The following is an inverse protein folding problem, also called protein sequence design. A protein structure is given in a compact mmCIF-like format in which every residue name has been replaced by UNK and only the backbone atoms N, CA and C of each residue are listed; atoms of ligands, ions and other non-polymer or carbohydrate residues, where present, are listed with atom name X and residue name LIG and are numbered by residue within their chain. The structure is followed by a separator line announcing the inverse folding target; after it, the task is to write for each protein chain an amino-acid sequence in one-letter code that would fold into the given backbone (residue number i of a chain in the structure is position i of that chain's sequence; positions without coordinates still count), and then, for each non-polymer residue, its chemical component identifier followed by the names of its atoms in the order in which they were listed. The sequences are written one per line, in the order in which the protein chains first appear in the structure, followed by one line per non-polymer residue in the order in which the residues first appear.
data_IF_666363994202
#
_entry.id   IF_666363994202
#
_cell.length_a   1.000
_cell.length_b   1.000
_cell.length_c   1.000
_cell.angle_alpha   90.00
_cell.angle_beta   90.00
_cell.angle_gamma   90.00
#
_symmetry.space_group_name_H-M   'P 1'
#
loop_
_entity.id
_entity.type
_entity.pdbx_description
1 polymer ?
#
# COMPACT_ATOMS: atom_id res chain seq x y z
N UNK A 1 -4.06 -4.56 6.35
CA UNK A 1 -3.18 -3.62 6.97
C UNK A 1 -4.50 -3.30 7.35
N UNK A 2 -4.05 -2.51 9.34
CA UNK A 2 -5.27 -1.78 9.51
C UNK A 2 -4.66 -0.40 10.02
N UNK A 3 -3.69 0.09 8.95
CA UNK A 3 -3.05 1.35 9.23
C UNK A 3 -2.46 1.87 7.84
N UNK A 4 -1.70 3.18 7.82
CA UNK A 4 -1.13 3.82 6.79
C UNK A 4 0.19 3.42 6.78
N UNK A 5 0.60 3.18 5.27
CA UNK A 5 1.54 3.09 5.06
C UNK A 5 2.38 3.95 3.94
N UNK A 6 3.53 4.72 3.71
CA UNK A 6 4.04 5.34 2.42
C UNK A 6 4.14 5.02 1.50
N UNK A 7 4.57 3.68 1.24
CA UNK A 7 4.02 3.16 -0.03
C UNK A 7 3.98 1.34 0.41
N UNK A 8 3.03 0.45 -0.29
CA UNK A 8 3.31 -1.01 0.13
C UNK A 8 4.77 -1.31 -0.51
N UNK A 9 5.48 -2.42 0.48
CA UNK A 9 6.46 -3.17 0.30
C UNK A 9 6.06 -4.24 -0.45
N UNK A 10 7.22 -4.35 -2.00
CA UNK A 10 7.18 -5.11 -2.82
C UNK A 10 7.20 -7.03 -1.94
N UNK A 11 7.46 -6.77 -0.62
CA UNK A 11 7.53 -8.09 -0.14
C UNK A 11 5.81 -8.71 -0.02
N UNK A 12 5.04 -7.29 0.11
CA UNK A 12 3.87 -7.82 0.14
C UNK A 12 2.59 -8.19 -1.03
N UNK A 13 3.24 -7.10 -1.45
CA UNK A 13 2.81 -7.51 -3.31
C UNK A 13 3.11 -8.93 -3.82
N UNK A 14 4.30 -9.54 -3.84
CA UNK A 14 5.33 -10.50 -3.92
C UNK A 14 4.26 -11.45 -3.19
N UNK A 15 3.34 -11.64 -1.96
CA UNK A 15 2.74 -12.54 -1.20
C UNK A 15 1.51 -12.61 -1.56
N UNK A 16 1.16 -12.10 -2.64
CA UNK A 16 -0.01 -12.02 -3.47
C UNK A 16 -0.07 -13.15 -4.04
N UNK A 17 -1.23 -14.36 -4.64
CA UNK A 17 -1.25 -15.07 -5.51
C UNK A 17 -2.01 -13.97 -7.05
N UNK A 18 -1.52 -14.63 -8.08
CA UNK A 18 -1.94 -14.03 -9.43
C UNK A 18 -3.87 -14.28 -9.13
N UNK A 19 -3.92 -13.19 -9.05
CA UNK A 19 -5.83 -12.91 -8.76
C UNK A 19 -5.96 -12.13 -7.27
N UNK A 20 -5.11 -12.19 -6.88
CA UNK A 20 -5.52 -12.01 -4.86
C UNK A 20 -4.87 -10.25 -5.18
N UNK A 21 -5.92 -10.26 -3.90
CA UNK A 21 -6.42 -8.49 -3.65
C UNK A 21 -5.63 -8.29 -2.53
N UNK A 22 -5.39 -7.36 -2.31
CA UNK A 22 -4.51 -6.64 -0.44
C UNK A 22 -5.33 -5.10 -0.82
N UNK A 23 -5.87 -4.51 0.51
CA UNK A 23 -6.35 -3.59 0.68
C UNK A 23 -5.14 -2.78 1.52
N UNK A 24 -4.66 -1.91 1.10
CA UNK A 24 -3.74 -0.78 1.83
C UNK A 24 -4.43 0.72 1.92
N UNK A 25 -3.89 1.44 2.79
CA UNK A 25 -4.39 2.73 3.42
C UNK A 25 -2.87 3.69 3.14
N UNK A 26 -2.40 4.28 1.74
CA UNK A 26 -1.10 4.22 1.09
C UNK A 26 -1.30 6.15 1.66
N UNK A 27 -0.35 6.75 1.78
CA UNK A 27 0.11 7.74 2.07
C UNK A 27 0.13 8.11 3.31
N UNK A 28 0.66 9.56 3.65
CA UNK A 28 0.73 10.24 5.45
C UNK A 28 -0.47 10.84 6.27
N UNK A 29 0.07 10.95 7.15
CA UNK A 29 -0.90 11.14 8.60
C UNK A 29 -1.37 12.00 7.97
N UNK A 30 -1.58 13.37 6.89
CA UNK A 30 -2.47 14.05 6.50
C UNK A 30 -3.54 14.38 5.33
N UNK A 31 -2.48 13.39 4.00
CA UNK A 31 -3.18 13.04 2.86
C UNK A 31 -2.98 11.33 2.81
N UNK A 32 -3.41 10.96 3.23
CA UNK A 32 -3.56 8.85 2.65
C UNK A 32 -5.08 8.68 2.10
N UNK A 33 -4.77 7.86 0.75
CA UNK A 33 -6.09 6.96 0.16
C UNK A 33 -6.11 5.38 0.11
N UNK A 34 -7.14 5.18 0.59
CA UNK A 34 -7.41 3.42 0.57
C UNK A 34 -7.07 3.22 -0.86
N UNK A 35 -6.72 2.35 -0.74
CA UNK A 35 -6.49 1.44 -2.16
C UNK A 35 -6.19 -0.20 -2.69
N UNK A 36 -6.99 -0.13 -3.77
CA UNK A 36 -6.93 -1.88 -3.62
C UNK A 36 -6.03 -2.66 -4.51
N UNK A 37 -5.74 -2.69 -4.19
CA UNK A 37 -3.98 -3.75 -5.21
C UNK A 37 -4.56 -4.55 -5.44
N UNK A 38 -5.05 -5.02 -6.52
CA UNK A 38 -5.27 -6.35 -7.67
C UNK A 38 -3.68 -7.12 -8.33
N UNK A 39 -2.84 -8.48 -7.92
CA UNK A 39 -1.88 -8.54 -8.56
C UNK A 39 -2.85 -9.68 -10.13
N UNK A 40 -2.53 -8.84 -11.72
CA UNK A 40 -3.00 -9.27 -12.66
C UNK A 40 -1.99 -10.90 -13.32
N UNK A 41 -0.50 -10.61 -13.03
CA UNK A 41 0.34 -11.37 -13.80
C UNK A 41 1.55 -11.45 -12.69
N UNK A 42 2.70 -11.94 -12.70
CA UNK A 42 3.53 -12.45 -11.76
C UNK A 42 4.76 -10.35 -11.67
N UNK A 43 4.29 -9.94 -12.87
CA UNK A 43 4.91 -9.05 -12.75
C UNK A 43 3.96 -7.83 -12.71
N UNK A 44 2.34 -7.40 -12.96
CA UNK A 44 1.86 -7.02 -13.01
C UNK A 44 0.87 -6.12 -11.66
N UNK A 45 0.45 -5.48 -11.33
CA UNK A 45 -0.35 -5.19 -10.18
C UNK A 45 -1.65 -3.89 -10.60
N UNK A 46 -2.83 -3.99 -10.44
CA UNK A 46 -3.41 -2.67 -10.61
C UNK A 46 -4.01 -2.55 -9.29
N UNK A 47 -3.94 -0.92 -9.69
CA UNK A 47 -4.40 -0.15 -8.17
C UNK A 47 -5.44 0.51 -8.98
N UNK A 48 -6.76 0.46 -7.44
CA UNK A 48 -7.58 1.20 -7.70
C UNK A 48 -7.43 2.04 -6.39
N UNK A 49 -7.74 3.68 -6.33
CA UNK A 49 -8.39 4.12 -5.39
C UNK A 49 -9.50 4.18 -5.22
N UNK A 50 -10.03 3.88 -3.51
CA UNK A 50 -11.33 3.43 -3.46
C UNK A 50 -11.96 4.97 -2.68
N UNK A 51 -11.06 5.93 -1.75
CA UNK A 51 -11.59 7.05 -1.21
C UNK A 51 -10.00 7.62 -0.34
N UNK A 52 -10.22 8.83 -0.70
CA UNK A 52 -9.28 9.66 0.58
C UNK A 52 -9.44 9.22 1.99
N UNK A 53 -9.31 9.12 2.96
CA UNK A 53 -9.03 8.69 4.38
C UNK A 53 -8.01 9.49 5.25
N UNK A 54 -8.10 9.49 6.62
CA UNK A 54 -7.19 9.63 7.67
C UNK A 54 -6.97 8.85 8.56
N UNK A 55 -5.97 7.83 8.66
CA UNK A 55 -5.80 7.02 9.63
C UNK A 55 -4.16 6.75 10.32
N UNK A 56 -4.30 6.95 11.63
CA UNK A 56 -2.39 6.30 12.13
C UNK A 56 -1.45 5.49 11.69
N UNK A 57 -0.66 6.33 11.24
CA UNK A 57 0.67 5.44 10.76
C UNK A 57 0.44 3.38 11.14
N UNK A 58 0.53 2.59 10.57
CA UNK A 58 1.26 1.53 11.27
C UNK A 58 2.43 1.48 12.07
N UNK A 59 2.54 0.95 13.35
CA UNK A 59 3.48 0.74 14.24
C UNK A 59 4.14 -0.24 13.33
N UNK A 60 5.30 -0.11 13.56
CA UNK A 60 6.68 -1.17 13.17
C UNK A 60 6.49 -1.40 11.35
N UNK A 61 5.91 -0.33 10.62
CA UNK A 61 6.19 -0.56 9.26
C UNK A 61 7.13 0.12 8.77
N UNK A 62 7.98 -0.03 7.11
CA UNK A 62 9.05 0.91 6.64
C UNK A 62 8.50 2.16 6.73
N UNK A 63 8.80 3.60 7.76
CA UNK A 63 8.78 4.86 7.12
C UNK A 63 9.28 4.74 5.60
N UNK A 64 8.83 5.79 4.75
CA UNK A 64 9.51 6.20 3.97
C UNK A 64 10.83 6.48 3.68
N UNK A 65 11.78 6.32 2.86
CA UNK A 65 12.55 6.56 3.48
C UNK A 65 12.88 8.15 2.53
N UNK A 66 13.44 9.31 3.70
CA UNK A 66 13.58 10.56 3.71
C UNK A 66 15.13 10.39 2.82
N UNK A 67 14.81 10.26 1.09
CA UNK A 67 16.08 10.55 0.15
C UNK A 67 16.74 9.30 -0.30
N UNK A 68 16.59 9.26 -1.72
CA UNK A 68 18.17 8.82 -2.44
C UNK A 68 18.32 9.06 -3.48
N UNK A 69 19.46 9.65 -3.73
CA UNK A 69 19.13 10.37 -4.74
C UNK A 69 19.89 9.47 -6.04
#
# INVERSE_FOLDING_TARGET
LSGSVAEVPDTLKNALKVGGRMAAIVGNEVVAEAQLITRLSEQDYRVVNLFETVAPLLRNFPAPSRFRF
#
